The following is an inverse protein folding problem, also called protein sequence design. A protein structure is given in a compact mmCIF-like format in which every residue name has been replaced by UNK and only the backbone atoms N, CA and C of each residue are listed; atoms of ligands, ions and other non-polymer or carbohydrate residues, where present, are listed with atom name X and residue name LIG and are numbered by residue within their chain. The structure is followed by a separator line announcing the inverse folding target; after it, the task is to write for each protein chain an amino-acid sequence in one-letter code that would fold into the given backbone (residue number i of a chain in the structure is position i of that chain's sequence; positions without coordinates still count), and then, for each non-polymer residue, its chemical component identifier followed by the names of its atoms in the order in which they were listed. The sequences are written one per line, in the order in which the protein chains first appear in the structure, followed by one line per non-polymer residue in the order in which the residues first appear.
data_IF_736999827517
#
_entry.id   IF_736999827517
#
_cell.length_a   1.000
_cell.length_b   1.000
_cell.length_c   1.000
_cell.angle_alpha   90.00
_cell.angle_beta   90.00
_cell.angle_gamma   90.00
#
_symmetry.space_group_name_H-M   'P 1'
#
loop_
_entity.id
_entity.type
_entity.pdbx_description
1 polymer ?
#
# COMPACT_ATOMS: atom_id res chain seq x y z
N UNK A 1 -15.73 -27.65 19.93
CA UNK A 1 -14.55 -28.08 19.42
C UNK A 1 -15.30 -28.63 18.11
N UNK A 2 -14.96 -27.46 17.53
CA UNK A 2 -15.21 -27.59 16.37
C UNK A 2 -14.03 -27.70 15.50
N UNK A 3 -14.20 -29.13 14.23
CA UNK A 3 -13.32 -30.19 13.73
C UNK A 3 -12.64 -29.71 12.37
N UNK A 4 -11.36 -29.72 12.08
CA UNK A 4 -10.34 -29.12 11.28
C UNK A 4 -10.97 -29.53 9.92
N UNK A 5 -11.87 -29.71 9.59
CA UNK A 5 -12.50 -30.60 8.25
C UNK A 5 -12.59 -29.31 7.40
N UNK A 6 -12.37 -28.08 7.59
CA UNK A 6 -12.98 -26.84 7.07
C UNK A 6 -12.04 -26.84 5.63
N UNK A 7 -10.50 -26.82 6.63
CA UNK A 7 -9.37 -25.95 5.76
C UNK A 7 -9.21 -27.15 5.05
N UNK A 8 -8.98 -29.06 5.02
CA UNK A 8 -8.71 -29.59 4.16
C UNK A 8 -9.03 -29.67 2.61
N UNK A 9 -10.49 -29.33 3.07
CA UNK A 9 -11.35 -29.41 2.06
C UNK A 9 -10.60 -28.34 0.69
N UNK A 10 -10.32 -27.33 0.86
CA UNK A 10 -9.44 -26.51 -0.19
C UNK A 10 -8.71 -26.83 -1.02
N UNK A 11 -7.68 -27.28 0.13
CA UNK A 11 -5.81 -28.11 -0.50
C UNK A 11 -6.50 -29.36 -1.29
N UNK A 12 -7.49 -30.25 -1.21
CA UNK A 12 -7.37 -31.39 -1.83
C UNK A 12 -8.54 -30.72 -3.23
N UNK A 13 -9.15 -29.41 -3.36
CA UNK A 13 -9.60 -28.94 -4.43
C UNK A 13 -8.61 -28.30 -5.30
N UNK A 14 -8.17 -27.51 -4.68
CA UNK A 14 -7.02 -26.86 -5.52
C UNK A 14 -6.12 -28.19 -6.13
N UNK A 15 -5.80 -28.85 -5.66
CA UNK A 15 -4.62 -30.15 -6.19
C UNK A 15 -5.43 -30.88 -7.60
N UNK A 16 -6.43 -31.05 -7.52
CA UNK A 16 -7.48 -31.33 -8.40
C UNK A 16 -7.28 -30.60 -9.15
N UNK A 17 -7.52 -29.14 -9.06
CA UNK A 17 -7.40 -28.24 -10.61
C UNK A 17 -6.33 -28.20 -10.94
N UNK A 18 -5.26 -28.09 -10.20
CA UNK A 18 -4.01 -28.29 -10.88
C UNK A 18 -3.59 -29.41 -11.98
N UNK A 19 -4.26 -30.46 -11.53
CA UNK A 19 -3.84 -31.99 -11.91
C UNK A 19 -4.48 -31.80 -13.26
N UNK A 20 -5.83 -31.35 -13.67
CA UNK A 20 -6.73 -31.08 -14.48
C UNK A 20 -5.90 -30.10 -15.78
N UNK A 21 -4.95 -28.91 -15.08
CA UNK A 21 -4.93 -28.06 -15.90
C UNK A 21 -3.03 -28.79 -16.19
N UNK A 22 -2.77 -29.27 -15.72
CA UNK A 22 -1.21 -30.45 -16.03
C UNK A 22 -2.16 -31.20 -17.50
N UNK A 23 -2.84 -31.93 -17.42
CA UNK A 23 -3.59 -32.99 -18.27
C UNK A 23 -4.19 -32.36 -19.59
N UNK A 24 -4.16 -30.87 -19.08
CA UNK A 24 -4.87 -30.22 -20.62
C UNK A 24 -3.89 -29.29 -21.65
N UNK A 25 -2.86 -29.02 -21.02
CA UNK A 25 -1.69 -28.11 -21.20
C UNK A 25 -0.78 -28.21 -22.17
N UNK A 26 -1.00 -27.71 -23.53
CA UNK A 26 0.24 -28.34 -24.61
C UNK A 26 0.99 -27.53 -24.54
N UNK A 27 1.78 -26.21 -23.39
CA UNK A 27 2.97 -25.69 -23.61
C UNK A 27 3.91 -27.14 -22.18
N UNK A 28 4.97 -27.31 -22.45
CA UNK A 28 5.89 -27.90 -21.90
C UNK A 28 6.42 -27.27 -20.87
N UNK A 29 7.01 -25.43 -20.61
CA UNK A 29 7.00 -24.83 -19.68
C UNK A 29 6.14 -25.01 -18.64
N UNK A 30 4.69 -24.54 -19.01
CA UNK A 30 3.76 -24.53 -17.98
C UNK A 30 3.56 -25.83 -17.29
N UNK A 31 3.18 -27.07 -18.01
CA UNK A 31 3.53 -27.95 -17.62
C UNK A 31 4.31 -28.04 -16.31
N UNK A 32 5.51 -27.89 -16.62
CA UNK A 32 6.51 -27.98 -15.28
C UNK A 32 6.56 -26.86 -14.27
N UNK A 33 6.12 -26.16 -14.49
CA UNK A 33 5.62 -24.72 -13.33
C UNK A 33 4.44 -25.45 -12.27
N UNK A 34 3.34 -25.84 -13.35
CA UNK A 34 2.22 -26.35 -13.02
C UNK A 34 2.76 -27.56 -11.94
N UNK A 35 3.34 -28.63 -12.37
CA UNK A 35 3.65 -29.74 -11.61
C UNK A 35 4.75 -29.05 -10.17
N UNK A 36 5.64 -28.32 -10.02
CA UNK A 36 6.13 -27.68 -8.85
C UNK A 36 5.25 -26.99 -8.03
N UNK A 37 3.91 -26.24 -8.19
CA UNK A 37 2.71 -26.38 -7.92
C UNK A 37 2.15 -27.10 -6.83
N UNK A 38 2.05 -28.10 -8.42
CA UNK A 38 1.30 -28.96 -7.18
C UNK A 38 2.28 -29.88 -6.43
N UNK A 39 3.41 -30.14 -6.43
CA UNK A 39 4.12 -31.03 -5.55
C UNK A 39 4.37 -29.77 -4.41
N UNK A 40 4.65 -28.52 -3.88
CA UNK A 40 4.65 -27.62 -3.02
C UNK A 40 3.43 -28.00 -2.11
N UNK A 41 1.97 -27.86 -2.81
CA UNK A 41 0.51 -28.08 -2.01
C UNK A 41 0.67 -29.98 -1.70
N UNK A 42 1.44 -30.88 -2.00
CA UNK A 42 1.62 -31.80 -1.66
C UNK A 42 2.13 -31.90 0.02
N UNK A 43 3.37 -31.41 -0.51
CA UNK A 43 4.57 -31.14 0.79
C UNK A 43 3.66 -30.77 1.92
N UNK A 44 2.66 -29.79 1.79
CA UNK A 44 1.92 -29.34 3.14
C UNK A 44 0.71 -29.89 3.50
N UNK A 45 0.39 -31.21 3.20
CA UNK A 45 -0.32 -32.12 3.48
C UNK A 45 0.33 -33.22 4.35
N UNK A 46 1.77 -33.15 4.43
CA UNK A 46 2.07 -34.66 5.12
C UNK A 46 3.33 -33.36 6.43
N UNK A 47 2.37 -32.89 7.33
CA UNK A 47 3.97 -32.74 8.17
C UNK A 47 3.29 -33.52 9.45
N UNK A 48 3.59 -34.81 9.85
CA UNK A 48 3.54 -35.68 10.80
C UNK A 48 4.20 -34.94 12.02
N UNK A 49 3.13 -34.20 13.46
CA UNK A 49 3.13 -33.89 14.45
C UNK A 49 4.16 -34.70 14.98
N UNK A 50 5.35 -34.25 15.16
CA UNK A 50 6.26 -34.86 16.16
C UNK A 50 6.76 -33.76 17.29
N UNK A 51 6.66 -33.96 18.59
CA UNK A 51 6.96 -32.92 19.84
C UNK A 51 8.13 -33.06 19.81
N UNK A 52 8.78 -32.81 20.70
CA UNK A 52 10.09 -32.36 21.55
C UNK A 52 11.35 -31.97 20.18
N UNK A 53 11.95 -30.68 20.45
CA UNK A 53 12.65 -29.89 21.68
C UNK A 53 13.29 -28.64 21.13
N UNK A 54 13.22 -27.92 21.80
CA UNK A 54 14.11 -26.00 21.37
C UNK A 54 15.31 -26.76 21.66
N UNK A 55 15.95 -25.94 20.82
CA UNK A 55 17.53 -25.76 21.47
C UNK A 55 17.62 -23.90 21.24
N UNK A 56 17.59 -23.32 22.05
CA UNK A 56 19.01 -22.16 22.59
C UNK A 56 19.30 -20.95 21.76
N UNK A 57 18.71 -19.88 22.48
CA UNK A 57 19.65 -18.53 21.87
C UNK A 57 21.00 -18.36 21.57
N UNK A 58 21.80 -18.24 20.46
CA UNK A 58 22.79 -18.11 20.30
C UNK A 58 23.57 -16.59 19.84
N UNK A 59 23.52 -15.56 20.90
CA UNK A 59 24.10 -14.51 20.99
C UNK A 59 25.41 -14.49 20.07
N UNK A 60 25.28 -13.78 19.48
CA UNK A 60 26.18 -13.43 18.25
C UNK A 60 26.50 -11.85 18.09
N UNK A 61 27.51 -11.49 19.08
CA UNK A 61 27.96 -10.06 19.28
C UNK A 61 28.18 -9.64 17.37
N UNK A 62 27.94 -8.47 17.25
CA UNK A 62 27.98 -8.15 15.62
C UNK A 62 29.38 -7.41 16.57
N UNK A 63 30.88 -7.96 16.29
CA UNK A 63 31.97 -6.92 16.24
C UNK A 63 32.55 -5.91 15.19
N UNK A 64 32.29 -4.50 15.39
CA UNK A 64 32.56 -3.67 14.39
C UNK A 64 34.33 -3.76 14.00
N UNK A 65 34.02 -3.83 12.57
CA UNK A 65 35.51 -3.82 11.47
C UNK A 65 35.26 -3.03 10.46
N UNK A 66 35.74 -1.69 10.65
CA UNK A 66 35.95 -0.91 9.47
C UNK A 66 36.69 -1.21 8.61
N UNK A 67 36.71 -1.78 7.30
CA UNK A 67 37.57 -2.05 6.26
C UNK A 67 36.75 -1.18 4.92
N UNK A 68 37.05 0.11 4.66
CA UNK A 68 36.91 0.62 2.88
C UNK A 68 37.18 -0.58 2.25
N UNK A 69 36.15 -0.50 1.36
CA UNK A 69 36.54 -0.91 -0.18
C UNK A 69 35.49 0.32 -1.16
N UNK A 70 35.59 0.51 -2.40
CA UNK A 70 34.93 1.31 -3.11
C UNK A 70 34.48 0.73 -4.13
N UNK A 71 33.42 0.70 -4.43
CA UNK A 71 32.56 0.42 -5.81
C UNK A 71 31.22 0.70 -5.76
N UNK A 72 30.58 1.10 -6.74
CA UNK A 72 29.15 2.27 -6.67
C UNK A 72 27.83 1.89 -6.43
N UNK A 73 27.63 2.21 -5.90
CA UNK A 73 26.22 2.31 -5.46
C UNK A 73 25.65 4.03 -6.23
N UNK A 74 25.43 3.45 -7.30
CA UNK A 74 25.14 3.60 -8.81
C UNK A 74 23.37 3.76 -9.31
N UNK A 75 22.87 3.92 -7.88
CA UNK A 75 21.33 4.10 -8.00
C UNK A 75 20.06 5.36 -6.80
N UNK A 76 19.45 5.84 -7.64
CA UNK A 76 18.63 7.22 -6.96
C UNK A 76 19.23 8.01 -6.16
N UNK A 77 20.31 9.06 -6.25
CA UNK A 77 19.77 9.92 -6.10
C UNK A 77 18.96 11.01 -7.15
N UNK A 78 17.82 10.84 -6.71
CA UNK A 78 16.83 12.00 -7.15
C UNK A 78 17.06 12.96 -6.88
N UNK A 79 17.38 14.49 -8.03
CA UNK A 79 18.11 15.24 -7.59
C UNK A 79 16.93 15.96 -7.05
N UNK A 80 16.67 16.68 -5.82
CA UNK A 80 15.81 17.01 -4.69
C UNK A 80 16.28 18.56 -4.91
N UNK A 81 15.96 19.11 -5.29
CA UNK A 81 16.38 20.82 -5.92
C UNK A 81 15.60 21.03 -4.53
N UNK A 82 15.58 21.85 -3.46
CA UNK A 82 15.07 22.60 -2.46
C UNK A 82 14.37 23.65 -2.51
N UNK A 83 13.17 23.84 -3.21
CA UNK A 83 12.28 24.98 -2.92
C UNK A 83 11.51 24.96 -1.85
N UNK A 84 12.48 25.76 -0.77
CA UNK A 84 11.99 26.11 0.75
C UNK A 84 11.29 27.00 0.96
N UNK A 85 10.14 26.88 0.59
CA UNK A 85 9.10 28.03 1.28
C UNK A 85 8.36 27.98 2.28
N UNK A 86 8.70 29.01 2.89
CA UNK A 86 8.16 29.20 4.31
C UNK A 86 7.09 28.65 5.03
N UNK A 87 7.68 28.12 6.33
CA UNK A 87 7.01 26.97 7.35
C UNK A 87 6.20 27.90 8.27
N UNK A 88 4.27 27.19 7.55
CA UNK A 88 3.38 26.65 8.71
C UNK A 88 3.11 25.37 9.33
N UNK A 89 4.34 25.28 10.16
CA UNK A 89 3.92 23.80 11.19
C UNK A 89 2.79 23.98 11.47
N UNK A 90 1.62 22.76 11.78
CA UNK A 90 0.90 22.45 12.86
C UNK A 90 -0.75 22.53 11.94
N UNK A 91 -0.81 21.46 11.63
CA UNK A 91 -2.66 20.84 12.00
C UNK A 91 -1.80 19.12 11.76
N UNK A 92 -2.00 18.59 12.77
CA UNK A 92 -2.03 16.66 12.83
C UNK A 92 -3.19 16.12 12.45
N UNK A 93 -3.99 15.76 12.15
CA UNK A 93 -5.20 15.48 11.24
C UNK A 93 -5.99 14.40 12.41
N UNK A 94 -6.32 15.06 13.21
CA UNK A 94 -6.75 13.99 14.33
C UNK A 94 -7.90 13.07 13.91
N UNK A 95 -8.45 13.59 12.63
CA UNK A 95 -10.17 12.84 12.21
C UNK A 95 -9.36 10.86 11.85
N UNK A 96 -8.23 10.92 11.86
CA UNK A 96 -7.74 10.06 10.94
C UNK A 96 -7.34 9.02 12.29
N UNK A 97 -8.37 7.72 12.65
CA UNK A 97 -8.09 6.67 13.39
C UNK A 97 -6.29 5.72 12.82
N UNK A 98 -6.16 5.76 11.92
CA UNK A 98 -5.40 4.65 10.90
C UNK A 98 -5.49 4.59 9.10
N UNK A 99 -4.28 4.46 8.62
CA UNK A 99 -3.98 4.87 7.45
C UNK A 99 -3.46 3.48 7.26
N UNK A 100 -3.49 3.18 5.85
CA UNK A 100 -3.20 1.74 5.59
C UNK A 100 -2.72 2.13 3.76
N UNK A 101 -1.93 1.21 3.21
CA UNK A 101 -1.19 1.67 2.02
C UNK A 101 -0.82 -0.27 1.21
N UNK A 102 -0.89 0.28 -0.06
CA UNK A 102 -0.81 -1.34 -0.62
C UNK A 102 0.99 -1.36 -0.50
N UNK A 103 1.37 -0.56 -0.16
CA UNK A 103 3.13 -0.62 -0.55
C UNK A 103 3.39 -0.11 0.93
N UNK A 104 4.98 -0.32 1.61
CA UNK A 104 5.03 0.39 2.93
C UNK A 104 6.84 0.39 2.72
N UNK A 105 7.28 1.41 3.05
CA UNK A 105 8.88 1.95 2.84
C UNK A 105 8.76 2.81 4.52
N UNK A 106 9.68 2.07 5.33
CA UNK A 106 10.36 2.21 6.65
C UNK A 106 10.95 3.70 6.83
N UNK A 107 10.97 4.74 6.13
CA UNK A 107 11.71 5.98 5.79
C UNK A 107 10.35 6.90 5.52
N UNK A 108 9.41 6.38 4.89
CA UNK A 108 8.15 6.74 4.37
C UNK A 108 7.11 6.59 3.75
N UNK A 109 6.82 5.81 5.57
CA UNK A 109 5.37 5.73 6.04
C UNK A 109 4.48 6.08 5.44
N UNK A 110 3.03 5.41 5.17
CA UNK A 110 1.73 5.79 4.92
C UNK A 110 1.17 7.00 6.28
N UNK A 111 1.82 7.14 7.58
CA UNK A 111 1.38 7.89 8.36
C UNK A 111 1.61 9.25 8.13
N UNK A 112 2.76 9.13 7.31
CA UNK A 112 3.46 10.28 7.19
C UNK A 112 2.66 11.75 5.99
N UNK A 113 1.73 11.22 5.92
CA UNK A 113 0.86 12.01 5.02
C UNK A 113 -0.25 12.56 6.01
N UNK A 114 -0.17 12.32 7.29
CA UNK A 114 -0.92 12.62 7.94
C UNK A 114 -0.41 14.12 8.78
N UNK A 115 0.85 14.44 8.84
CA UNK A 115 2.03 14.77 9.54
C UNK A 115 2.07 16.45 10.09
N UNK A 116 1.31 16.68 8.55
CA UNK A 116 1.43 18.36 7.99
C UNK A 116 2.86 18.97 7.01
N UNK A 117 3.69 18.16 7.41
CA UNK A 117 4.95 18.16 7.23
C UNK A 117 5.43 18.23 5.64
N UNK A 118 5.93 19.04 4.70
CA UNK A 118 6.23 19.48 3.34
C UNK A 118 7.72 18.50 3.42
N UNK A 119 8.16 18.06 4.35
CA UNK A 119 9.64 16.96 4.95
C UNK A 119 9.38 15.66 4.33
N UNK A 120 7.76 15.07 5.24
CA UNK A 120 7.52 13.79 5.36
C UNK A 120 6.50 13.55 4.09
N UNK A 121 6.86 12.43 3.99
CA UNK A 121 6.06 11.91 2.41
C UNK A 121 5.65 10.20 2.47
N UNK A 122 4.71 9.33 2.17
CA UNK A 122 4.85 8.63 1.77
C UNK A 122 5.36 8.51 0.24
N UNK A 123 5.93 7.07 0.02
CA UNK A 123 6.54 6.81 -1.18
C UNK A 123 5.71 5.69 -1.65
N UNK A 124 5.38 5.10 -3.38
CA UNK A 124 5.05 4.02 -3.68
C UNK A 124 6.83 3.28 -3.81
N UNK A 125 6.45 1.97 -3.87
CA UNK A 125 7.40 0.98 -4.36
C UNK A 125 7.10 0.90 -5.59
N UNK A 126 6.56 1.80 -6.43
CA UNK A 126 6.83 0.75 -8.50
C UNK A 126 5.17 0.39 -8.12
N UNK A 127 5.10 -0.21 -9.23
CA UNK A 127 4.17 -1.13 -9.69
C UNK A 127 2.87 -0.73 -9.26
N UNK A 128 1.69 0.09 -10.27
CA UNK A 128 0.69 0.77 -10.61
C UNK A 128 -0.69 0.08 -10.78
N UNK A 129 -1.80 -0.19 -9.97
CA UNK A 129 -2.10 0.47 -9.17
C UNK A 129 -1.55 0.70 -7.97
N UNK A 130 -1.60 1.70 -6.98
CA UNK A 130 -0.96 2.14 -5.53
C UNK A 130 -2.40 2.49 -4.81
N UNK A 131 -2.67 2.56 -3.48
CA UNK A 131 -4.06 2.80 -2.58
C UNK A 131 -3.35 3.18 -1.45
N UNK A 132 -4.17 4.17 -0.63
CA UNK A 132 -3.63 4.59 0.34
C UNK A 132 -5.46 4.90 0.95
N UNK A 133 -5.64 4.02 2.20
CA UNK A 133 -7.48 4.31 2.79
C UNK A 133 -6.65 4.94 4.20
N UNK A 134 -7.64 5.77 4.44
CA UNK A 134 -7.96 6.46 5.36
C UNK A 134 -8.99 5.84 6.18
N UNK A 135 -9.05 5.39 7.97
CA UNK A 135 -9.85 4.70 8.15
C UNK A 135 -9.90 6.24 9.30
N UNK A 136 -11.62 6.82 9.14
CA UNK A 136 -11.62 7.41 10.07
C UNK A 136 -12.28 7.19 11.75
N UNK A 137 -11.99 7.74 12.90
CA UNK A 137 -12.40 7.32 13.74
C UNK A 137 -13.85 7.75 14.34
N UNK A 138 -14.71 8.20 13.54
CA UNK A 138 -16.21 8.42 13.54
C UNK A 138 -16.27 8.33 11.92
N UNK A 139 -17.72 8.10 11.75
CA UNK A 139 -18.28 8.62 10.68
C UNK A 139 -18.50 10.14 10.47
N UNK A 140 -17.62 10.47 9.69
CA UNK A 140 -17.67 12.11 9.62
C UNK A 140 -18.22 12.53 8.36
N UNK A 141 -19.13 13.59 8.07
CA UNK A 141 -19.70 14.23 6.93
C UNK A 141 -18.51 14.90 6.76
N UNK A 142 -17.62 14.55 5.59
CA UNK A 142 -16.76 15.96 4.52
C UNK A 142 -17.06 16.79 4.42
N UNK A 143 -16.45 17.78 4.02
CA UNK A 143 -16.65 19.82 3.54
C UNK A 143 -15.87 19.04 1.91
N UNK A 144 -14.36 19.09 2.10
CA UNK A 144 -13.42 18.90 1.37
C UNK A 144 -12.35 18.29 1.80
N UNK A 145 -11.38 17.56 0.59
CA UNK A 145 -10.47 16.88 0.80
C UNK A 145 -9.00 17.70 0.13
N UNK A 146 -8.16 17.78 0.71
CA UNK A 146 -6.63 18.56 -0.38
C UNK A 146 -5.61 17.45 -0.09
N UNK A 147 -5.28 17.43 -1.34
CA UNK A 147 -4.21 16.29 -1.69
C UNK A 147 -2.59 16.91 -2.41
N UNK A 148 -1.44 16.58 -1.22
CA UNK A 148 -0.36 17.48 -2.13
C UNK A 148 0.25 16.62 -2.38
N UNK A 149 1.14 16.07 -3.28
CA UNK A 149 1.79 15.04 -4.24
C UNK A 149 2.75 15.10 -5.13
N UNK A 150 3.51 14.76 -5.85
CA UNK A 150 4.63 14.65 -6.66
C UNK A 150 4.12 13.56 -7.95
N UNK A 151 4.50 13.48 -9.02
CA UNK A 151 4.97 12.12 -10.29
C UNK A 151 3.50 11.84 -10.31
N UNK A 152 2.49 12.31 -9.68
CA UNK A 152 1.03 11.00 -9.85
C UNK A 152 0.79 11.89 -11.14
N UNK A 153 0.14 10.92 -12.29
CA UNK A 153 -0.31 11.40 -13.49
C UNK A 153 -1.74 10.81 -13.46
N UNK A 154 -2.36 9.92 -12.57
CA UNK A 154 -3.82 10.01 -12.65
C UNK A 154 -3.87 9.10 -11.13
N UNK A 155 -4.97 9.90 -11.13
CA UNK A 155 -5.78 9.32 -9.49
C UNK A 155 -7.34 9.03 -9.46
N UNK A 156 -7.63 8.19 -8.85
CA UNK A 156 -9.10 8.23 -8.09
C UNK A 156 -9.60 8.50 -6.47
N UNK A 157 -10.02 9.63 -5.94
CA UNK A 157 -10.35 9.24 -4.39
C UNK A 157 -11.73 8.93 -4.51
N UNK A 158 -12.47 7.61 -3.76
CA UNK A 158 -13.81 6.95 -3.02
C UNK A 158 -13.81 7.46 -1.89
N UNK A 159 -14.88 7.32 -1.40
CA UNK A 159 -15.11 7.35 0.13
C UNK A 159 -16.52 5.85 -0.01
N UNK A 160 -16.21 5.24 1.38
CA UNK A 160 -17.21 4.45 1.77
C UNK A 160 -17.72 4.77 3.15
N UNK A 161 -19.22 4.39 2.92
CA UNK A 161 -20.10 4.84 4.11
C UNK A 161 -19.85 3.60 4.81
N UNK A 162 -20.31 3.68 6.40
CA UNK A 162 -20.15 2.45 7.45
C UNK A 162 -21.06 1.13 7.06
N UNK A 163 -20.69 -0.07 7.20
CA UNK A 163 -21.26 -1.07 6.60
C UNK A 163 -21.04 -1.65 5.32
N UNK A 164 -20.55 -0.96 4.27
CA UNK A 164 -20.50 -2.04 2.84
C UNK A 164 -19.54 -1.43 2.42
N UNK A 165 -17.88 -1.93 2.28
CA UNK A 165 -16.74 -1.89 1.38
C UNK A 165 -17.56 -2.07 -0.45
N UNK A 166 -18.49 -2.85 -0.60
CA UNK A 166 -19.07 -3.33 -1.82
C UNK A 166 -19.68 -1.78 -2.24
N UNK A 167 -20.22 -0.90 -1.99
CA UNK A 167 -20.74 0.20 -2.17
C UNK A 167 -19.62 1.71 -1.94
N UNK A 168 -18.75 1.98 -3.40
CA UNK A 168 -17.82 3.17 -3.05
C UNK A 168 -18.72 4.48 -3.73
N UNK A 169 -18.40 5.55 -3.60
CA UNK A 169 -18.90 6.26 -3.67
C UNK A 169 -17.70 7.88 -4.56
N UNK A 170 -17.22 7.59 -5.98
CA UNK A 170 -16.16 8.19 -6.67
C UNK A 170 -16.46 9.70 -6.30
N UNK A 171 -15.73 10.03 -5.44
CA UNK A 171 -15.48 11.54 -5.29
C UNK A 171 -14.85 12.32 -6.55
N UNK A 172 -13.78 12.07 -6.93
CA UNK A 172 -12.98 12.07 -7.89
C UNK A 172 -12.56 11.19 -9.17
N UNK A 173 -11.91 11.51 -10.56
CA UNK A 173 -11.08 10.76 -11.01
C UNK A 173 -10.34 12.14 -11.83
N UNK A 174 -8.86 11.97 -11.30
CA UNK A 174 -8.11 13.32 -11.67
C UNK A 174 -7.11 12.63 -12.77
N UNK A 175 -7.23 13.08 -13.91
CA UNK A 175 -5.50 13.14 -15.20
C UNK A 175 -5.24 14.11 -14.61
N UNK A 176 -3.83 14.09 -14.19
CA UNK A 176 -3.25 14.99 -14.03
C UNK A 176 -1.95 15.27 -15.08
N UNK A 177 -2.00 16.99 -15.66
CA UNK A 177 -1.40 17.14 -17.19
C UNK A 177 0.21 17.24 -16.62
N UNK A 178 1.08 16.95 -17.08
CA UNK A 178 2.64 17.02 -17.08
C UNK A 178 2.98 18.12 -17.14
N UNK A 179 4.08 18.66 -16.21
CA UNK A 179 4.54 19.87 -16.19
C UNK A 179 5.71 19.92 -16.13
N UNK A 180 6.82 20.34 -16.84
CA UNK A 180 8.12 20.27 -17.25
C UNK A 180 9.01 20.86 -15.69
N UNK A 181 8.23 21.19 -15.02
CA UNK A 181 9.11 21.43 -14.06
C UNK A 181 8.12 20.42 -12.62
N UNK A 182 9.11 20.17 -11.64
CA UNK A 182 9.11 18.96 -10.62
C UNK A 182 8.36 19.99 -9.95
N UNK A 183 7.52 20.26 -9.53
CA UNK A 183 6.94 21.12 -8.28
C UNK A 183 5.61 20.05 -8.03
N UNK A 184 5.52 20.85 -6.73
CA UNK A 184 4.68 19.69 -5.64
C UNK A 184 2.90 20.24 -6.62
N UNK A 185 2.38 19.43 -5.97
CA UNK A 185 0.91 19.63 -6.53
C UNK A 185 0.01 20.10 -5.59
N UNK A 186 -0.73 20.63 -5.31
CA UNK A 186 -1.81 20.46 -4.21
C UNK A 186 -3.26 20.68 -5.05
N UNK A 187 -4.11 19.29 -4.66
CA UNK A 187 -5.34 19.51 -5.09
C UNK A 187 -6.77 19.61 -3.78
N UNK A 188 -7.43 20.49 -4.01
CA UNK A 188 -8.74 20.48 -3.12
C UNK A 188 -9.50 19.83 -4.34
N UNK A 189 -10.38 19.07 -3.60
CA UNK A 189 -11.74 18.19 -4.38
C UNK A 189 -13.16 18.98 -3.08
N UNK A 190 -13.45 19.45 -3.80
CA UNK A 190 -14.96 19.50 -3.04
C UNK A 190 -15.86 18.84 -3.17
N UNK A 191 -16.78 18.36 -1.95
CA UNK A 191 -17.54 17.34 -1.67
C UNK A 191 -19.32 17.82 -1.30
N UNK A 192 -19.71 17.43 -2.21
CA UNK A 192 -21.56 18.24 -2.31
C UNK A 192 -22.04 16.98 -1.59
N UNK A 193 -21.43 16.08 -1.02
CA UNK A 193 -22.29 15.11 -0.32
C UNK A 193 -22.39 15.40 1.40
N UNK A 194 -23.35 15.48 1.96
CA UNK A 194 -23.10 15.92 3.45
C UNK A 194 -23.38 14.32 4.28
N UNK A 195 -23.57 13.23 3.46
CA UNK A 195 -22.99 11.98 3.70
C UNK A 195 -22.03 11.79 4.56
N UNK A 196 -22.29 11.39 5.94
CA UNK A 196 -21.28 10.77 6.83
C UNK A 196 -20.18 9.58 6.20
N UNK A 197 -18.84 9.70 6.28
CA UNK A 197 -18.26 8.55 5.70
C UNK A 197 -17.32 7.42 6.57
N UNK A 198 -16.61 6.41 6.54
CA UNK A 198 -15.75 6.26 7.33
C UNK A 198 -14.39 6.01 6.56
N UNK A 199 -14.31 5.32 5.04
CA UNK A 199 -13.24 5.02 5.01
C UNK A 199 -13.55 6.36 3.47
N UNK A 200 -11.82 6.58 3.05
CA UNK A 200 -11.48 7.34 2.33
C UNK A 200 -10.26 6.88 1.64
N UNK A 201 -10.38 6.06 0.22
CA UNK A 201 -9.62 5.45 -0.60
C UNK A 201 -9.03 6.13 -1.64
N UNK A 202 -7.62 6.53 -1.57
CA UNK A 202 -6.49 7.31 -2.79
C UNK A 202 -6.28 6.54 -3.57
N UNK A 203 -6.54 5.97 -4.47
CA UNK A 203 -6.19 4.98 -5.68
C UNK A 203 -5.26 5.71 -6.49
N UNK A 204 -3.97 5.76 -6.55
CA UNK A 204 -3.21 6.30 -7.37
C UNK A 204 -2.91 5.08 -8.53
N UNK A 205 -3.27 5.63 -9.85
CA UNK A 205 -3.59 4.55 -11.21
C UNK A 205 -2.06 4.26 -12.14
N UNK A 206 -1.49 5.57 -11.62
CA UNK A 206 -0.22 5.98 -13.14
C UNK A 206 0.77 7.49 -12.15
N UNK A 207 1.81 7.10 -12.45
CA UNK A 207 2.62 7.64 -12.21
C UNK A 207 3.55 8.51 -13.56
N UNK A 208 4.14 9.85 -13.26
CA UNK A 208 5.32 10.32 -14.43
C UNK A 208 6.73 9.71 -14.16
N UNK A 209 6.65 8.94 -13.00
CA UNK A 209 8.24 8.45 -12.90
C UNK A 209 7.66 7.53 -12.26
N UNK A 210 9.10 6.23 -11.89
CA UNK A 210 8.90 4.80 -11.56
C UNK A 210 7.96 5.35 -10.23
N UNK A 211 7.97 6.01 -9.83
CA UNK A 211 7.26 6.49 -8.14
C UNK A 211 6.17 7.43 -7.79
N UNK A 212 5.51 7.32 -7.28
CA UNK A 212 4.45 8.03 -6.68
C UNK A 212 4.91 9.04 -5.15
N UNK A 213 4.04 10.28 -5.02
CA UNK A 213 4.92 10.64 -3.54
C UNK A 213 3.44 11.55 -3.23
N UNK A 214 2.88 10.99 -2.20
CA UNK A 214 2.07 11.89 -1.29
C UNK A 214 2.76 12.52 0.20
N UNK A 215 2.62 13.81 -0.01
CA UNK A 215 3.21 14.68 1.13
C UNK A 215 2.10 14.74 2.14
N UNK A 216 0.83 15.19 1.93
CA UNK A 216 0.12 15.31 2.54
C UNK A 216 -1.42 15.50 2.43
N UNK A 217 -2.19 14.77 3.20
CA UNK A 217 -3.84 14.80 3.40
C UNK A 217 -4.42 15.60 3.84
N UNK A 218 -5.25 16.46 3.69
CA UNK A 218 -5.98 17.21 4.75
C UNK A 218 -7.21 16.79 4.65
N UNK A 219 -8.33 16.49 5.42
CA UNK A 219 -9.64 16.57 5.43
C UNK A 219 -10.17 17.26 5.96
N UNK A 220 -11.39 18.53 5.84
CA UNK A 220 -12.00 19.30 6.05
C UNK A 220 -13.60 18.64 6.35
N UNK A 221 -13.71 18.55 7.49
CA UNK A 221 -15.21 18.11 7.57
C UNK A 221 -16.29 18.95 7.77
N UNK A 222 -17.31 18.81 8.30
CA UNK A 222 -18.67 19.74 7.98
C UNK A 222 -18.39 19.36 9.91
N UNK A 223 -18.06 20.64 10.63
CA UNK A 223 -18.20 20.31 12.66
C UNK A 223 -20.20 20.26 12.61
N UNK A 224 -20.24 19.37 13.12
CA UNK A 224 -21.44 18.86 13.17
C UNK A 224 -21.97 19.84 14.99
#
# INVERSE_FOLDING_TARGET
MPSDEFLQGDFATQARELRRLIASAKDRSKVAHLQDRLHALESLQHEPLNNQRAPSLLHKSYSKRSTRSPHPLGLCALDEHSEFDTLEEDSKCLLVEQVISTCIDLQHDATNILSGSRMTFWISTGLFPQQIILLLGKATPLMSLELTFRHIRSLSVYTHQHRCFSKHIALATLKIPFKTKNHLRVQTLDIESPEAVNFITIQIHAAYQDFAKVYNVHINALNA
#
